data_IF_808578573453
#
_entry.id   IF_808578573453
#
_cell.length_a   1.000
_cell.length_b   1.000
_cell.length_c   1.000
_cell.angle_alpha   90.00
_cell.angle_beta   90.00
_cell.angle_gamma   90.00
#
_symmetry.space_group_name_H-M   'P 1'
#
loop_
_entity.id
_entity.type
_entity.pdbx_description
1 polymer ?
#
# COMPACT_ATOMS: atom_id res chain seq x y z
N UNK A 1 -7.89 7.43 13.71
CA UNK A 1 -7.25 8.77 13.32
C UNK A 1 -7.92 10.15 13.44
N UNK A 2 -8.88 10.04 13.36
CA UNK A 2 -9.62 11.44 13.60
C UNK A 2 -9.68 12.10 14.44
N UNK A 3 -9.38 11.93 15.71
CA UNK A 3 -8.61 12.26 17.24
C UNK A 3 -7.45 12.95 16.97
N UNK A 4 -6.41 12.21 16.77
CA UNK A 4 -4.92 12.99 16.43
C UNK A 4 -5.57 13.89 14.94
N UNK A 5 -5.73 13.77 13.82
CA UNK A 5 -6.24 14.70 12.55
C UNK A 5 -6.79 16.11 13.29
N UNK A 6 -7.86 15.81 14.32
CA UNK A 6 -8.13 16.96 15.51
C UNK A 6 -7.18 17.77 15.71
N UNK A 7 -6.65 17.13 16.42
CA UNK A 7 -4.82 18.34 17.60
C UNK A 7 -4.16 18.57 16.32
N UNK A 8 -3.90 18.00 15.01
CA UNK A 8 -2.82 18.49 13.93
C UNK A 8 -3.37 20.03 13.19
N UNK A 9 -4.70 19.32 12.96
CA UNK A 9 -4.95 20.40 12.19
C UNK A 9 -5.32 21.86 13.22
N UNK A 10 -6.21 21.78 14.22
CA UNK A 10 -6.11 22.62 15.65
C UNK A 10 -4.84 23.71 15.89
N UNK A 11 -4.01 23.05 15.75
CA UNK A 11 -2.23 23.37 15.76
C UNK A 11 -1.78 23.94 14.75
N UNK A 12 -2.57 23.97 13.52
CA UNK A 12 -2.16 24.48 12.23
C UNK A 12 -1.25 23.38 11.02
N UNK A 13 -1.35 22.13 11.49
CA UNK A 13 -0.52 21.21 10.77
C UNK A 13 -1.26 20.45 9.05
N UNK A 14 -2.23 21.46 9.39
CA UNK A 14 -3.27 20.63 8.12
C UNK A 14 -2.47 20.42 6.64
N UNK A 15 -2.35 19.61 6.30
CA UNK A 15 -1.88 18.99 4.91
C UNK A 15 -0.18 19.13 5.26
N UNK A 16 0.36 19.05 6.40
CA UNK A 16 1.38 18.67 6.57
C UNK A 16 2.03 17.46 7.33
N UNK A 17 1.19 16.68 7.60
CA UNK A 17 1.44 14.84 8.22
C UNK A 17 0.81 13.93 7.66
N UNK A 18 1.46 12.78 6.83
CA UNK A 18 1.21 11.96 6.05
C UNK A 18 1.82 10.97 7.47
N UNK A 19 0.72 9.93 6.92
CA UNK A 19 0.72 8.32 7.40
C UNK A 19 -0.09 7.46 7.00
N UNK A 20 0.27 6.40 7.37
CA UNK A 20 -0.61 4.89 7.20
C UNK A 20 -1.83 5.35 7.57
N UNK A 21 -2.93 5.11 6.88
CA UNK A 21 -4.41 5.20 8.04
C UNK A 21 -4.39 4.00 8.82
N UNK A 22 -3.97 2.91 8.57
CA UNK A 22 -3.98 1.62 8.94
C UNK A 22 -2.79 0.75 9.35
N UNK A 23 -3.05 -0.03 10.16
CA UNK A 23 -1.64 -0.40 10.78
C UNK A 23 -0.99 -1.38 10.24
N UNK A 24 -0.05 -1.30 9.54
CA UNK A 24 0.70 -1.92 8.20
C UNK A 24 0.83 -3.66 8.66
N UNK A 25 1.31 -3.54 10.43
CA UNK A 25 1.88 -4.78 10.92
C UNK A 25 0.45 -5.76 10.92
N UNK A 26 -1.03 -4.95 11.40
CA UNK A 26 -1.85 -6.05 11.75
C UNK A 26 -2.53 -6.19 9.89
N UNK A 27 -2.36 -4.83 9.27
CA UNK A 27 -2.88 -5.68 7.52
C UNK A 27 -2.08 -6.50 7.00
N UNK A 28 -1.37 -6.53 7.24
CA UNK A 28 -0.04 -7.38 6.30
C UNK A 28 0.28 -8.64 6.51
N UNK A 29 -0.57 -8.99 8.35
CA UNK A 29 -0.45 -10.39 8.55
C UNK A 29 -2.34 -10.79 7.99
N UNK A 30 -3.39 -10.08 8.27
CA UNK A 30 -4.28 -10.28 7.88
C UNK A 30 -4.85 -10.67 6.88
N UNK A 31 -3.82 -9.80 5.79
CA UNK A 31 -4.56 -9.38 4.47
C UNK A 31 -3.72 -10.47 3.17
N UNK A 32 -2.83 -11.07 3.68
CA UNK A 32 -1.66 -12.15 3.59
C UNK A 32 -2.31 -13.77 3.98
N UNK A 33 -3.17 -13.60 4.83
CA UNK A 33 -3.67 -14.84 5.69
C UNK A 33 -4.75 -14.93 4.60
N UNK A 34 -5.32 -14.09 4.54
CA UNK A 34 -6.25 -14.33 3.64
C UNK A 34 -6.34 -14.12 1.82
N UNK A 35 -5.27 -13.74 1.42
CA UNK A 35 -4.47 -14.15 0.13
C UNK A 35 -4.69 -15.54 0.12
N UNK A 36 -3.98 -16.35 1.31
CA UNK A 36 -3.68 -17.12 1.20
C UNK A 36 -4.86 -18.65 1.36
N UNK A 37 -5.83 -18.34 1.64
CA UNK A 37 -6.89 -18.85 2.15
C UNK A 37 -7.57 -18.72 0.56
N UNK A 38 -7.77 -17.67 0.16
CA UNK A 38 -8.45 -17.17 -1.11
C UNK A 38 -7.66 -17.82 -2.29
N UNK A 39 -6.00 -18.03 -2.52
CA UNK A 39 -5.77 -18.91 -3.32
C UNK A 39 -6.16 -20.66 -3.41
N UNK A 40 -6.02 -20.72 -1.67
CA UNK A 40 -6.05 -22.30 -1.89
C UNK A 40 -7.58 -22.96 -2.61
N UNK A 41 -8.49 -21.94 -2.16
CA UNK A 41 -9.66 -21.87 -2.65
C UNK A 41 -9.69 -21.68 -4.21
N UNK A 42 -8.58 -21.50 -4.97
CA UNK A 42 -9.35 -21.06 -6.35
C UNK A 42 -10.03 -19.37 -7.06
N UNK A 43 -9.59 -18.90 -5.55
CA UNK A 43 -10.07 -17.43 -5.73
C UNK A 43 -9.85 -16.53 -5.61
N UNK A 44 -8.44 -16.43 -6.26
CA UNK A 44 -6.59 -15.51 -6.09
C UNK A 44 -5.71 -16.51 -6.99
N UNK A 45 -4.72 -15.75 -7.70
CA UNK A 45 -3.53 -16.12 -8.29
C UNK A 45 -2.48 -15.76 -7.44
N UNK A 46 -1.91 -16.90 -6.80
CA UNK A 46 -0.71 -16.55 -6.18
C UNK A 46 0.01 -14.98 -6.06
N UNK A 47 0.46 -14.68 -7.04
CA UNK A 47 1.53 -13.70 -7.77
C UNK A 47 0.49 -12.80 -7.94
N UNK A 48 -0.64 -12.27 -8.73
CA UNK A 48 -1.20 -11.44 -8.91
C UNK A 48 -1.49 -10.41 -8.09
N UNK A 49 -0.64 -9.67 -8.11
CA UNK A 49 -0.63 -7.83 -7.58
C UNK A 49 -2.03 -7.71 -6.75
N UNK A 50 -3.20 -8.07 -8.29
CA UNK A 50 -4.63 -6.85 -7.82
C UNK A 50 -5.18 -8.15 -6.81
N UNK A 51 -4.86 -9.55 -6.45
CA UNK A 51 -5.36 -10.42 -5.56
C UNK A 51 -5.32 -9.81 -4.43
N UNK A 52 -3.75 -9.57 -4.02
CA UNK A 52 -3.02 -9.38 -3.12
C UNK A 52 -3.37 -7.97 -2.23
N UNK A 53 -3.79 -6.89 -3.14
CA UNK A 53 -4.24 -5.57 -2.79
C UNK A 53 -5.51 -5.71 -2.54
N UNK A 54 -6.05 -6.67 -3.33
CA UNK A 54 -7.94 -6.92 -3.11
C UNK A 54 -7.96 -7.71 -1.22
N UNK A 55 -7.03 -8.77 -1.05
CA UNK A 55 -6.59 -8.99 0.36
C UNK A 55 -6.70 -7.86 1.24
N UNK A 56 -5.78 -7.23 0.91
CA UNK A 56 -5.17 -6.20 1.49
C UNK A 56 -6.51 -4.48 2.41
N UNK A 57 -7.06 -4.78 1.13
CA UNK A 57 -8.56 -3.93 0.90
C UNK A 57 -9.13 -4.57 1.81
N UNK A 58 -9.78 -5.56 2.29
CA UNK A 58 -10.63 -6.08 2.90
C UNK A 58 -10.46 -5.53 4.77
N UNK A 59 -9.18 -5.14 4.70
CA UNK A 59 -9.40 -4.42 6.29
C UNK A 59 -8.71 -3.18 6.28
N UNK A 60 -8.55 -2.20 5.27
CA UNK A 60 -8.25 -0.97 5.31
C UNK A 60 -9.26 -0.23 4.59
N UNK A 61 -10.58 0.15 4.60
CA UNK A 61 -11.89 0.56 4.28
C UNK A 61 -11.48 0.89 2.91
N UNK A 62 -11.63 2.94 3.33
CA UNK A 62 -11.42 3.31 1.67
C UNK A 62 -10.06 3.55 1.32
N UNK A 63 -9.00 3.10 2.34
CA UNK A 63 -7.42 3.13 1.75
C UNK A 63 -7.15 2.06 0.52
N UNK A 64 -6.73 2.73 -0.31
CA UNK A 64 -6.06 2.14 -1.33
C UNK A 64 -4.61 1.39 -1.05
N UNK A 65 -4.67 0.26 -2.01
CA UNK A 65 -2.98 -0.53 -1.71
C UNK A 65 -2.51 -0.63 -3.23
N UNK A 66 -1.70 -0.31 -3.61
CA UNK A 66 -0.64 -1.12 -4.96
C UNK A 66 0.80 -1.55 -4.30
N UNK A 67 1.41 -2.14 -5.61
CA UNK A 67 2.82 -2.34 -5.00
C UNK A 67 3.65 -2.79 -6.61
N UNK A 68 4.93 -3.17 -6.56
CA UNK A 68 5.20 -3.42 -7.71
C UNK A 68 6.36 -5.06 -7.16
N UNK A 69 6.87 -5.62 -8.38
CA UNK A 69 7.80 -6.58 -7.52
C UNK A 69 9.24 -6.22 -7.46
N UNK A 70 9.89 -5.86 -6.52
CA UNK A 70 11.44 -5.67 -6.51
C UNK A 70 12.18 -5.56 -7.44
N UNK A 71 12.90 -5.41 -8.16
CA UNK A 71 13.93 -4.89 -8.93
C UNK A 71 15.50 -4.50 -8.42
N UNK A 72 16.10 -5.77 -8.29
CA UNK A 72 17.92 -5.14 -7.98
C UNK A 72 17.92 -4.29 -8.68
N UNK A 73 18.63 -3.32 -8.13
CA UNK A 73 19.15 -1.71 -8.94
C UNK A 73 20.60 -2.21 -9.67
N UNK A 74 21.05 -3.20 -8.96
CA UNK A 74 22.57 -3.64 -9.42
C UNK A 74 22.46 -4.49 -10.78
N UNK A 75 21.57 -5.21 -11.18
CA UNK A 75 22.07 -6.61 -11.55
C UNK A 75 20.28 -6.18 -12.78
N UNK A 76 19.45 -5.55 -12.39
CA UNK A 76 18.50 -5.37 -12.95
C UNK A 76 16.95 -6.32 -13.07
N UNK A 77 18.19 -7.04 -12.24
CA UNK A 77 17.10 -8.81 -12.17
C UNK A 77 15.57 -8.15 -11.03
N UNK A 78 14.57 -8.77 -11.99
CA UNK A 78 13.07 -8.30 -10.66
C UNK A 78 12.55 -9.67 -10.35
N UNK A 79 12.66 -9.53 -8.78
CA UNK A 79 12.41 -10.56 -8.63
C UNK A 79 10.95 -11.30 -8.56
N UNK A 80 10.46 -12.30 -8.64
CA UNK A 80 9.11 -13.05 -9.13
C UNK A 80 8.23 -13.52 -7.54
N UNK A 81 8.96 -13.07 -6.76
CA UNK A 81 7.45 -13.43 -5.39
C UNK A 81 8.31 -12.12 -4.26
N UNK A 82 8.69 -11.23 -4.44
CA UNK A 82 9.16 -10.10 -3.58
C UNK A 82 8.48 -8.74 -4.09
N UNK A 83 7.20 -8.51 -3.53
CA UNK A 83 6.49 -7.13 -3.70
C UNK A 83 7.04 -6.67 -2.30
N UNK A 84 7.25 -4.79 -3.11
CA UNK A 84 6.96 -3.85 -2.67
C UNK A 84 5.55 -3.47 -2.75
N UNK A 85 5.05 -3.03 -1.57
CA UNK A 85 3.98 -2.37 -1.13
C UNK A 85 3.53 -1.51 -0.82
N UNK A 86 2.77 -0.60 -1.01
CA UNK A 86 2.49 0.82 -0.04
C UNK A 86 0.78 0.77 0.00
N UNK A 87 0.53 1.73 1.17
CA UNK A 87 -0.76 2.38 0.96
C UNK A 87 -1.11 3.41 0.75
N UNK A 88 -1.65 4.10 -0.05
CA UNK A 88 -2.13 5.47 -0.58
C UNK A 88 -2.00 6.41 1.23
N UNK A 89 -1.08 7.14 1.23
CA UNK A 89 -0.75 8.17 2.31
C UNK A 89 -1.93 9.23 2.50
N UNK A 90 -2.26 8.94 3.59
CA UNK A 90 -3.58 9.87 4.09
C UNK A 90 -3.05 11.60 4.17
N UNK A 91 -2.99 12.22 4.05
CA UNK A 91 -2.45 13.64 4.85
C UNK A 91 -3.81 14.19 5.39
N UNK A 92 -3.47 14.39 6.47
CA UNK A 92 -4.29 15.10 7.53
C UNK A 92 -4.71 16.41 7.58
N UNK A 93 -6.22 16.41 7.24
CA UNK A 93 -6.40 17.83 6.92
C UNK A 93 -6.64 17.79 4.99
N UNK A 94 -6.63 16.90 4.40
CA UNK A 94 -6.42 16.69 3.18
C UNK A 94 -6.93 15.52 2.73
N UNK A 95 -7.05 14.90 3.17
CA UNK A 95 -7.64 12.65 3.13
C UNK A 95 -6.67 12.01 2.15
N UNK A 96 -6.54 11.07 1.50
CA UNK A 96 -5.37 10.42 0.73
C UNK A 96 -4.97 11.42 -0.77
N UNK A 97 -3.86 11.16 -0.72
CA UNK A 97 -2.94 11.61 -1.90
C UNK A 97 -3.48 10.97 -3.18
N UNK A 98 -3.81 10.03 -3.59
CA UNK A 98 -4.18 9.29 -4.76
C UNK A 98 -3.05 8.70 -5.37
N UNK A 99 -1.57 8.69 -4.32
CA UNK A 99 -0.57 7.77 -4.85
C UNK A 99 -0.44 6.60 -5.34
N UNK A 100 -1.69 5.64 -4.49
CA UNK A 100 -1.92 4.16 -4.89
C UNK A 100 -2.17 4.21 -6.72
N UNK A 101 -2.99 5.13 -7.30
CA UNK A 101 -3.23 5.01 -8.84
C UNK A 101 -2.33 5.45 -9.56
N UNK A 102 -1.15 6.03 -9.23
CA UNK A 102 -0.41 6.61 -10.24
C UNK A 102 0.89 5.26 -10.59
N UNK A 103 0.77 5.31 -12.04
CA UNK A 103 1.92 4.57 -12.73
C UNK A 103 3.70 5.20 -12.02
N UNK A 104 4.27 4.28 -11.77
CA UNK A 104 5.44 4.79 -11.81
C UNK A 104 6.25 4.65 -13.42
N UNK A 105 6.66 5.99 -13.83
CA UNK A 105 7.46 5.97 -14.87
C UNK A 105 8.88 5.12 -14.77
N UNK A 106 9.07 4.16 -15.82
CA UNK A 106 10.01 3.09 -15.74
C UNK A 106 11.41 3.80 -15.72
N UNK A 107 11.75 4.97 -15.88
CA UNK A 107 13.28 5.81 -15.66
C UNK A 107 13.37 5.68 -14.24
N UNK A 108 12.16 5.73 -13.06
CA UNK A 108 12.79 5.77 -11.84
C UNK A 108 13.03 4.36 -11.27
N UNK A 109 12.70 3.00 -12.13
CA UNK A 109 13.44 1.75 -11.94
C UNK A 109 14.77 1.91 -11.90
N UNK A 110 15.19 2.64 -12.61
CA UNK A 110 16.77 2.33 -12.80
C UNK A 110 17.49 3.74 -12.21
N UNK A 111 17.16 4.37 -11.64
CA UNK A 111 17.92 4.96 -10.45
C UNK A 111 19.02 4.65 -9.93
N UNK A 112 20.41 4.67 -10.07
CA UNK A 112 21.39 4.89 -8.64
C UNK A 112 21.52 5.81 -7.86
#
# INVERSE_FOLDING_TARGET
LKKVEAEVVAKGGAGRFGTWAYSYGYTVSAGLGTHAINVIRGESELLKLSDIMRAYGKYTGDAKWNGSFYTDVNTGVRARNHVLIYQDTYMMGKGYMGAADLVVPEKYFAIK
#
